data_IF_879028471816
#
_entry.id   IF_879028471816
#
_cell.length_a   1.000
_cell.length_b   1.000
_cell.length_c   1.000
_cell.angle_alpha   90.00
_cell.angle_beta   90.00
_cell.angle_gamma   90.00
#
_symmetry.space_group_name_H-M   'P 1'
#
loop_
_entity.id
_entity.type
_entity.pdbx_description
1 polymer ?
#
# COMPACT_ATOMS: atom_id res chain seq x y z
N UNK A 1 -0.43 -1.20 -19.72
CA UNK A 1 -0.80 -2.37 -17.83
C UNK A 1 -0.82 -0.91 -17.34
N UNK A 2 -1.76 -1.65 -16.48
CA UNK A 2 -1.64 -0.39 -14.81
C UNK A 2 -0.66 -1.24 -13.78
N UNK A 3 0.51 -0.42 -13.40
CA UNK A 3 1.64 -1.08 -12.79
C UNK A 3 1.09 -1.22 -11.36
N UNK A 4 2.06 -2.37 -10.74
CA UNK A 4 1.44 -2.74 -9.70
C UNK A 4 1.78 -1.61 -8.75
N UNK A 5 0.31 -1.49 -7.95
CA UNK A 5 0.80 -0.58 -6.48
C UNK A 5 1.56 -1.12 -5.51
N UNK A 6 2.89 -0.87 -5.47
CA UNK A 6 3.88 -1.79 -4.86
C UNK A 6 3.47 -0.78 -3.06
N UNK A 7 3.70 -1.34 -1.89
CA UNK A 7 3.70 -1.21 -0.51
C UNK A 7 4.98 0.08 -0.63
N UNK A 8 5.13 0.96 0.72
CA UNK A 8 6.38 1.00 0.90
C UNK A 8 7.39 0.32 1.42
N UNK A 9 7.04 -1.14 1.90
CA UNK A 9 7.66 -1.88 3.04
C UNK A 9 8.31 -3.08 1.32
N UNK A 10 7.59 -3.23 0.07
CA UNK A 10 7.56 -3.77 -0.84
C UNK A 10 8.82 -3.10 -1.92
N UNK A 11 8.79 -1.84 -1.71
CA UNK A 11 9.97 -0.88 -2.50
C UNK A 11 10.60 -0.93 -2.14
N UNK A 12 10.57 -0.86 -0.64
CA UNK A 12 12.27 -1.16 0.22
C UNK A 12 12.70 -2.56 0.21
N UNK A 13 11.63 -3.96 -0.03
CA UNK A 13 12.29 -4.87 0.20
C UNK A 13 13.10 -4.84 -1.43
N UNK A 14 12.94 -4.16 -2.27
CA UNK A 14 13.53 -4.48 -3.63
C UNK A 14 14.41 -3.70 -3.76
N UNK A 15 14.92 -2.46 -3.12
CA UNK A 15 16.27 -1.38 -3.08
C UNK A 15 16.49 -2.42 -2.51
N UNK A 16 16.48 -2.83 -1.04
CA UNK A 16 17.63 -3.71 -0.17
C UNK A 16 18.27 -4.69 -0.97
N UNK A 17 17.29 -5.06 -1.70
CA UNK A 17 17.75 -6.36 -2.95
C UNK A 17 18.70 -5.76 -3.98
N UNK A 18 18.59 -4.64 -4.26
CA UNK A 18 19.50 -4.27 -5.49
C UNK A 18 20.37 -3.44 -5.12
N UNK A 19 20.83 -3.01 -3.72
CA UNK A 19 21.79 -2.61 -2.66
C UNK A 19 22.78 -3.53 -2.36
N UNK A 20 21.97 -4.65 -2.12
CA UNK A 20 23.01 -5.88 -2.01
C UNK A 20 23.92 -6.09 -2.77
N UNK A 21 25.10 -6.04 -2.83
CA UNK A 21 26.14 -7.01 -3.42
C UNK A 21 26.31 -8.38 -3.41
N UNK A 22 27.41 -8.94 -3.61
CA UNK A 22 27.19 -10.22 -3.36
C UNK A 22 26.76 -10.56 -1.67
N UNK A 23 25.94 -11.22 -1.34
CA UNK A 23 25.18 -12.26 -0.18
C UNK A 23 25.98 -13.43 0.30
N UNK A 24 27.02 -13.27 1.10
CA UNK A 24 27.35 -15.10 1.69
C UNK A 24 26.44 -15.73 2.07
N UNK A 25 26.43 -16.87 1.46
CA UNK A 25 24.79 -17.57 2.04
C UNK A 25 25.51 -18.46 2.49
N UNK A 26 24.98 -19.61 3.53
CA UNK A 26 25.32 -21.10 3.93
C UNK A 26 24.54 -22.29 3.77
N UNK A 27 23.84 -21.63 1.99
CA UNK A 27 23.26 -23.04 1.26
C UNK A 27 23.69 -22.94 -0.29
N UNK A 28 24.03 -24.22 -0.61
CA UNK A 28 24.32 -24.39 -1.89
C UNK A 28 23.13 -24.09 -2.88
N UNK A 29 23.46 -23.23 -3.89
CA UNK A 29 22.78 -22.37 -4.76
C UNK A 29 23.60 -23.26 -6.66
N UNK A 30 22.82 -23.83 -7.01
CA UNK A 30 23.71 -24.88 -8.05
C UNK A 30 22.60 -25.14 -9.10
N UNK A 31 22.67 -24.70 -10.07
CA UNK A 31 21.85 -25.24 -11.82
C UNK A 31 21.72 -26.88 -11.25
N UNK A 32 20.16 -27.09 -11.07
CA UNK A 32 19.70 -28.27 -11.10
C UNK A 32 19.32 -28.96 -9.67
N UNK A 33 19.27 -27.91 -8.67
CA UNK A 33 19.01 -28.16 -7.36
C UNK A 33 17.57 -27.35 -7.10
N UNK A 34 17.26 -27.79 -6.57
CA UNK A 34 15.82 -27.02 -6.22
C UNK A 34 15.82 -25.62 -5.77
N UNK A 35 16.58 -25.40 -4.59
CA UNK A 35 17.48 -24.24 -4.06
C UNK A 35 17.38 -22.69 -5.52
N UNK A 36 17.85 -23.90 -6.27
CA UNK A 36 18.30 -22.17 -7.39
C UNK A 36 17.00 -22.38 -8.43
N UNK A 37 16.77 -23.73 -8.75
CA UNK A 37 15.23 -23.11 -9.66
C UNK A 37 14.66 -21.91 -9.03
N UNK A 38 13.98 -22.54 -7.37
CA UNK A 38 12.87 -21.49 -6.94
C UNK A 38 13.52 -20.44 -6.80
N UNK A 39 15.04 -19.69 -6.45
CA UNK A 39 15.19 -18.52 -6.33
C UNK A 39 15.33 -17.87 -8.02
N UNK A 40 15.93 -18.63 -9.20
CA UNK A 40 15.66 -18.04 -10.11
C UNK A 40 14.43 -17.60 -10.81
N UNK A 41 13.33 -18.41 -10.02
CA UNK A 41 11.97 -17.94 -10.55
C UNK A 41 11.53 -16.77 -9.52
N UNK A 42 11.83 -16.73 -8.02
CA UNK A 42 11.60 -15.64 -7.55
C UNK A 42 12.66 -14.36 -8.06
N UNK A 43 13.40 -14.17 -8.43
CA UNK A 43 14.33 -13.57 -9.35
C UNK A 43 13.10 -12.97 -10.42
N UNK A 44 12.57 -13.53 -11.07
CA UNK A 44 11.87 -13.28 -12.30
C UNK A 44 10.78 -12.82 -12.02
N UNK A 45 9.75 -12.66 -11.04
CA UNK A 45 9.28 -12.03 -10.41
C UNK A 45 9.72 -10.87 -9.70
N UNK A 46 10.51 -10.30 -9.12
CA UNK A 46 11.03 -9.45 -8.76
C UNK A 46 11.69 -8.40 -9.53
N UNK A 47 11.57 -8.99 -10.60
CA UNK A 47 12.48 -8.20 -12.22
C UNK A 47 11.27 -7.40 -12.93
N UNK A 48 9.95 -8.10 -12.38
CA UNK A 48 8.99 -7.76 -12.57
C UNK A 48 7.89 -6.93 -11.62
N UNK A 49 8.63 -6.04 -10.52
CA UNK A 49 7.87 -6.36 -9.75
C UNK A 49 6.61 -6.11 -8.67
N UNK A 50 6.97 -8.20 -8.94
CA UNK A 50 5.77 -8.64 -8.90
C UNK A 50 6.71 -9.93 -7.00
N UNK A 51 5.97 -10.12 -6.39
CA UNK A 51 6.40 -10.94 -5.13
C UNK A 51 5.38 -12.52 -4.87
N UNK A 52 6.01 -13.18 -5.42
CA UNK A 52 5.10 -14.26 -6.24
C UNK A 52 4.64 -15.16 -4.75
N UNK A 53 3.51 -16.38 -4.65
CA UNK A 53 3.42 -16.75 -3.65
C UNK A 53 4.01 -18.27 -4.48
N UNK A 54 3.77 -19.63 -3.45
CA UNK A 54 3.91 -20.59 -3.58
C UNK A 54 3.57 -21.73 -4.78
N UNK A 55 2.23 -21.10 -4.99
CA UNK A 55 1.66 -21.98 -6.18
C UNK A 55 1.55 -21.19 -7.07
N UNK A 56 2.14 -20.15 -7.24
CA UNK A 56 2.85 -19.56 -8.77
C UNK A 56 4.37 -20.19 -8.84
N UNK A 57 5.11 -19.84 -8.21
CA UNK A 57 6.50 -20.60 -8.16
C UNK A 57 6.29 -22.00 -8.75
N UNK A 58 5.41 -22.97 -8.15
CA UNK A 58 5.43 -24.39 -8.76
C UNK A 58 4.73 -24.04 -9.58
N UNK A 59 3.66 -23.50 -10.28
CA UNK A 59 2.92 -23.31 -11.37
C UNK A 59 4.04 -23.47 -12.42
N UNK A 60 4.82 -21.79 -12.20
CA UNK A 60 5.72 -21.50 -13.11
C UNK A 60 6.97 -22.89 -13.71
N UNK A 61 7.13 -23.27 -12.37
CA UNK A 61 8.40 -24.07 -12.89
C UNK A 61 8.19 -25.98 -12.85
N UNK A 62 6.98 -26.39 -12.45
CA UNK A 62 6.45 -27.71 -12.33
C UNK A 62 5.11 -28.00 -13.02
N UNK A 63 4.93 -27.25 -13.46
CA UNK A 63 3.29 -26.99 -14.27
C UNK A 63 1.46 -26.98 -12.80
N UNK A 64 0.86 -26.81 -13.25
CA UNK A 64 -0.59 -26.91 -12.87
C UNK A 64 -0.55 -28.05 -12.32
N UNK A 65 -0.34 -29.48 -12.33
CA UNK A 65 -0.88 -30.54 -11.75
C UNK A 65 0.45 -30.59 -10.20
N UNK A 66 0.86 -29.75 -10.48
CA UNK A 66 2.37 -30.21 -8.74
C UNK A 66 1.84 -28.91 -8.10
N UNK A 67 0.65 -27.96 -8.70
CA UNK A 67 0.30 -26.70 -7.70
C UNK A 67 -0.97 -27.39 -6.58
N UNK A 68 -1.70 -28.46 -7.40
CA UNK A 68 -2.84 -29.00 -6.46
C UNK A 68 -2.32 -30.45 -5.46
N UNK A 69 -0.59 -30.67 -5.78
CA UNK A 69 -0.08 -31.69 -4.99
C UNK A 69 0.19 -30.94 -3.60
N UNK A 70 -0.82 -31.13 -2.41
CA UNK A 70 -0.16 -30.94 -1.18
C UNK A 70 0.93 -31.27 -0.56
N UNK A 71 1.19 -32.42 -1.03
CA UNK A 71 2.46 -33.14 -0.20
C UNK A 71 3.57 -32.61 -0.86
N UNK A 72 3.75 -32.13 -2.58
CA UNK A 72 5.01 -31.16 -3.27
C UNK A 72 4.90 -29.78 -3.17
N UNK A 73 3.44 -29.21 -2.52
CA UNK A 73 3.18 -27.87 -1.84
C UNK A 73 3.93 -27.76 -0.77
N UNK A 74 4.19 -28.67 0.06
CA UNK A 74 4.41 -28.55 1.45
C UNK A 74 5.96 -29.05 1.69
N UNK A 75 6.68 -29.64 0.03
CA UNK A 75 8.06 -29.59 0.25
C UNK A 75 8.78 -28.80 0.10
N UNK A 76 8.31 -27.56 -1.25
CA UNK A 76 8.43 -26.56 -1.61
C UNK A 76 8.58 -25.59 -0.37
N UNK A 77 7.60 -25.86 0.48
CA UNK A 77 7.16 -24.29 1.85
C UNK A 77 8.17 -24.42 2.70
N UNK A 78 8.91 -25.86 2.76
CA UNK A 78 10.17 -26.58 3.91
C UNK A 78 11.19 -26.07 3.38
N UNK A 79 11.65 -26.79 1.81
CA UNK A 79 12.59 -25.58 1.39
C UNK A 79 13.16 -23.96 1.44
N UNK A 80 11.42 -22.66 1.23
CA UNK A 80 11.55 -22.06 1.16
C UNK A 80 11.97 -21.27 2.55
N UNK A 81 11.80 -22.32 3.49
CA UNK A 81 11.45 -21.79 4.53
C UNK A 81 13.48 -22.06 5.37
N UNK A 82 13.97 -23.26 4.59
CA UNK A 82 15.64 -23.22 4.71
C UNK A 82 16.14 -22.37 4.14
N UNK A 83 15.61 -22.02 3.14
CA UNK A 83 16.25 -20.87 2.51
C UNK A 83 16.25 -19.17 2.80
N UNK A 84 14.73 -19.22 3.17
CA UNK A 84 14.60 -18.03 4.62
C UNK A 84 15.95 -18.12 5.37
N UNK A 85 15.71 -19.36 6.24
CA UNK A 85 17.16 -19.17 7.77
C UNK A 85 18.32 -19.47 7.26
N UNK A 86 18.52 -19.04 6.09
CA UNK A 86 19.85 -18.96 5.70
C UNK A 86 20.00 -17.82 4.49
N UNK A 87 18.95 -16.77 4.76
CA UNK A 87 19.16 -15.16 4.09
C UNK A 87 18.89 -15.15 3.01
N UNK A 88 18.67 -16.36 2.09
CA UNK A 88 18.67 -16.26 0.67
C UNK A 88 17.14 -15.22 0.19
N UNK A 89 16.13 -16.19 0.51
CA UNK A 89 14.82 -15.25 0.85
C UNK A 89 13.92 -14.75 1.84
N UNK A 90 13.48 -13.76 1.39
CA UNK A 90 12.43 -12.97 2.53
C UNK A 90 11.14 -13.02 2.15
N UNK A 91 10.37 -13.45 3.34
CA UNK A 91 9.20 -14.30 3.32
C UNK A 91 8.29 -12.55 3.81
N UNK A 92 7.70 -12.27 3.03
CA UNK A 92 6.75 -10.55 2.74
C UNK A 92 5.31 -10.98 3.44
N UNK A 93 5.18 -9.72 4.36
CA UNK A 93 3.97 -9.30 4.64
C UNK A 93 3.00 -10.24 3.59
N UNK A 94 1.82 -10.42 3.98
CA UNK A 94 0.24 -11.43 3.57
C UNK A 94 -0.44 -9.23 2.98
N UNK A 95 -0.65 -9.36 1.51
CA UNK A 95 -1.84 -8.07 1.43
C UNK A 95 -3.28 -8.29 2.18
N UNK A 96 -3.63 -9.79 2.16
CA UNK A 96 -4.74 -9.75 3.14
C UNK A 96 -4.86 -11.51 3.71
N UNK A 97 -5.74 -11.49 4.80
CA UNK A 97 -5.37 -12.40 5.23
C UNK A 97 -5.18 -13.73 4.98
N UNK A 98 -6.37 -13.97 3.98
CA UNK A 98 -6.67 -14.98 3.44
C UNK A 98 -5.42 -15.29 1.62
N UNK A 99 -4.66 -14.68 1.42
CA UNK A 99 -4.22 -14.59 0.64
C UNK A 99 -2.51 -15.77 0.92
N UNK A 100 -1.73 -16.74 0.07
CA UNK A 100 -0.72 -17.19 0.38
C UNK A 100 0.73 -16.60 0.74
N UNK A 101 1.27 -17.01 1.79
CA UNK A 101 2.69 -16.57 1.82
C UNK A 101 3.36 -16.01 0.53
N UNK A 102 4.13 -15.11 0.63
CA UNK A 102 4.44 -14.28 -0.14
C UNK A 102 5.94 -14.43 -0.39
N UNK A 103 7.30 -14.26 -1.18
CA UNK A 103 8.27 -14.47 -1.28
C UNK A 103 9.59 -13.34 -2.10
N UNK A 104 10.58 -13.17 -1.89
CA UNK A 104 11.37 -11.78 -2.08
C UNK A 104 12.70 -12.84 -1.98
N UNK A 105 13.44 -12.17 -3.15
CA UNK A 105 15.06 -12.58 -2.85
C UNK A 105 15.86 -11.27 -1.77
N UNK A 106 16.36 -11.69 -1.27
CA UNK A 106 16.82 -10.88 -0.31
C UNK A 106 18.17 -10.12 -0.74
N UNK A 107 19.04 -10.70 -1.90
CA UNK A 107 19.60 -9.85 -2.96
C UNK A 107 19.41 -10.82 -4.22
N UNK A 108 19.84 -10.09 -5.40
CA UNK A 108 20.31 -10.65 -6.67
C UNK A 108 21.56 -11.60 -7.03
N UNK A 109 22.16 -11.13 -6.32
CA UNK A 109 23.58 -11.75 -6.01
C UNK A 109 23.92 -12.46 -4.76
N UNK A 110 24.27 -13.24 -5.09
CA UNK A 110 24.72 -14.23 -3.83
C UNK A 110 26.36 -14.96 -4.25
N UNK A 111 26.81 -15.77 -2.91
CA UNK A 111 28.05 -16.10 -2.84
C UNK A 111 27.69 -17.51 -1.95
N UNK A 112 27.53 -18.44 -2.70
CA UNK A 112 27.27 -20.05 -2.24
C UNK A 112 28.33 -20.54 -1.25
N UNK A 113 27.82 -21.09 -0.32
CA UNK A 113 28.97 -22.01 0.41
C UNK A 113 30.44 -22.47 -0.02
N UNK A 114 30.39 -22.36 -1.12
CA UNK A 114 31.61 -22.76 -2.17
C UNK A 114 32.22 -21.78 -2.08
N UNK A 115 32.12 -20.47 -2.31
CA UNK A 115 32.73 -19.39 -2.57
C UNK A 115 31.97 -18.70 -4.09
N UNK A 116 31.35 -19.70 -4.53
CA UNK A 116 30.78 -19.63 -5.87
C UNK A 116 29.57 -18.29 -6.33
N UNK A 117 29.86 -17.52 -6.83
CA UNK A 117 29.26 -16.13 -7.29
C UNK A 117 27.97 -17.21 -7.69
N UNK A 118 27.07 -16.56 -7.19
CA UNK A 118 25.72 -16.74 -8.35
C UNK A 118 24.54 -15.44 -8.56
N UNK A 119 24.44 -15.35 -9.73
CA UNK A 119 24.15 -13.93 -10.43
C UNK A 119 22.43 -14.43 -10.99
N UNK A 120 21.59 -14.06 -10.17
CA UNK A 120 19.82 -14.18 -10.58
C UNK A 120 19.84 -12.79 -11.73
N UNK A 121 20.50 -11.78 -11.77
CA UNK A 121 20.31 -10.89 -12.57
C UNK A 121 21.23 -9.99 -13.08
N UNK A 122 21.42 -9.91 -14.46
CA UNK A 122 22.43 -9.14 -14.73
C UNK A 122 22.53 -7.89 -14.22
N UNK A 123 23.21 -6.95 -14.24
CA UNK A 123 23.75 -5.21 -14.26
C UNK A 123 22.43 -4.88 -14.79
N UNK A 124 22.34 -4.97 -16.43
CA UNK A 124 21.38 -4.40 -17.34
C UNK A 124 19.82 -4.38 -16.33
N UNK A 125 19.75 -5.65 -16.16
CA UNK A 125 18.11 -5.89 -15.48
C UNK A 125 18.24 -5.15 -14.56
N UNK A 126 19.42 -5.07 -13.58
CA UNK A 126 19.52 -4.20 -11.97
C UNK A 126 19.29 -2.64 -12.56
N UNK A 127 19.65 -2.16 -13.03
CA UNK A 127 19.85 -0.60 -13.67
C UNK A 127 18.10 -0.51 -14.48
N UNK A 128 17.35 -1.44 -15.08
CA UNK A 128 16.33 -0.96 -15.40
C UNK A 128 15.28 -1.13 -13.71
N UNK A 129 15.78 -1.79 -12.95
CA UNK A 129 14.47 -2.24 -12.47
C UNK A 129 14.80 -0.88 -11.47
N UNK A 130 15.63 -0.28 -11.14
CA UNK A 130 15.99 1.07 -10.23
C UNK A 130 15.51 2.07 -11.51
N UNK A 131 16.18 2.14 -12.46
CA UNK A 131 15.00 3.26 -13.03
C UNK A 131 13.54 3.02 -12.90
N UNK A 132 12.85 1.83 -13.37
CA UNK A 132 11.53 1.49 -12.86
C UNK A 132 10.84 2.21 -11.60
N UNK A 133 11.92 1.85 -10.87
CA UNK A 133 11.37 2.38 -9.00
C UNK A 133 11.53 3.49 -8.97
N UNK A 134 12.87 4.01 -9.62
CA UNK A 134 12.94 5.96 -9.15
C UNK A 134 11.39 6.64 -10.08
N UNK A 135 11.11 5.83 -11.35
CA UNK A 135 9.96 6.64 -11.96
C UNK A 135 8.62 6.91 -11.13
N UNK A 136 8.35 5.76 -10.44
CA UNK A 136 7.51 5.58 -9.14
C UNK A 136 7.39 6.14 -8.28
N UNK A 137 8.53 6.29 -7.75
CA UNK A 137 8.99 7.17 -6.57
C UNK A 137 8.34 8.69 -7.75
N UNK A 138 8.63 8.98 -8.20
CA UNK A 138 8.55 10.50 -8.82
C UNK A 138 7.27 10.50 -8.98
N UNK A 139 6.76 9.96 -9.83
CA UNK A 139 4.95 9.88 -10.02
C UNK A 139 4.36 9.59 -8.37
N UNK A 140 5.06 9.23 -7.61
CA UNK A 140 3.93 9.58 -6.06
C UNK A 140 3.82 10.49 -5.36
N UNK A 141 5.60 11.59 -5.72
CA UNK A 141 5.52 12.78 -5.20
C UNK A 141 4.86 13.55 -5.79
N UNK A 142 4.77 13.48 -7.33
CA UNK A 142 3.36 14.68 -8.06
C UNK A 142 2.30 14.28 -7.26
N UNK A 143 2.33 13.32 -7.50
CA UNK A 143 0.69 13.07 -7.31
C UNK A 143 0.51 13.31 -5.52
N UNK A 144 0.88 13.07 -4.40
CA UNK A 144 1.02 13.72 -3.42
C UNK A 144 1.37 15.36 -2.80
N UNK A 145 1.87 16.04 -4.00
CA UNK A 145 1.61 17.52 -3.95
C UNK A 145 0.88 17.70 -4.15
N UNK A 146 -0.15 17.41 -5.65
CA UNK A 146 -1.05 17.41 -6.48
C UNK A 146 -2.40 17.81 -5.31
N UNK A 147 -2.47 16.27 -4.41
CA UNK A 147 -3.27 16.07 -3.43
C UNK A 147 -3.22 17.08 -2.38
N UNK A 148 -1.76 17.62 -1.47
CA UNK A 148 -1.61 18.40 -1.07
C UNK A 148 -2.16 19.92 -1.31
N UNK A 149 -1.74 19.90 -1.94
CA UNK A 149 -2.19 21.85 -2.60
C UNK A 149 -3.90 21.44 -3.04
N UNK A 150 -4.24 20.64 -3.52
CA UNK A 150 -6.23 20.51 -3.80
C UNK A 150 -6.81 20.64 -2.15
N UNK A 151 -5.86 19.93 -1.35
CA UNK A 151 -6.47 19.67 0.12
C UNK A 151 -6.50 21.12 1.11
N UNK A 152 -5.42 22.09 1.09
CA UNK A 152 -4.96 23.41 1.21
C UNK A 152 -6.06 24.03 1.09
N UNK A 153 -6.20 24.15 -0.82
CA UNK A 153 -7.27 24.95 -1.12
C UNK A 153 -8.45 24.85 -1.24
N UNK A 154 -8.98 23.20 -0.59
CA UNK A 154 -10.03 23.68 0.31
C UNK A 154 -10.66 23.51 1.23
N UNK A 155 -9.13 23.82 2.38
CA UNK A 155 -9.77 23.80 3.61
C UNK A 155 -9.63 25.94 3.79
N UNK A 156 -9.20 26.35 2.94
CA UNK A 156 -9.20 27.94 2.93
C UNK A 156 -10.59 28.67 2.17
N UNK A 157 -11.29 27.56 1.38
CA UNK A 157 -12.38 27.95 0.77
C UNK A 157 -13.49 27.92 1.85
N UNK A 158 -13.47 26.78 2.30
CA UNK A 158 -14.07 26.12 3.62
C UNK A 158 -14.46 27.31 4.83
N UNK A 159 -12.36 27.84 5.17
CA UNK A 159 -13.00 28.95 6.13
C UNK A 159 -13.89 30.29 5.53
N UNK A 160 -13.72 30.43 3.63
CA UNK A 160 -14.06 31.92 3.48
C UNK A 160 -15.56 31.69 3.69
N UNK A 161 -16.00 30.31 3.66
CA UNK A 161 -17.60 30.34 3.19
C UNK A 161 -18.07 30.16 4.72
N UNK A 162 -17.21 29.36 5.97
CA UNK A 162 -17.58 29.77 7.26
C UNK A 162 -17.89 31.49 7.43
N UNK A 163 -16.96 31.91 7.33
CA UNK A 163 -16.50 33.72 7.76
C UNK A 163 -18.09 34.40 7.23
N UNK A 164 -18.39 33.83 5.89
CA UNK A 164 -19.11 34.49 5.45
C UNK A 164 -20.74 34.06 5.79
N UNK A 165 -20.66 32.83 6.33
CA UNK A 165 -22.03 32.59 6.69
C UNK A 165 -22.12 32.92 8.43
N UNK A 166 -20.98 33.18 8.84
CA UNK A 166 -20.93 34.10 10.08
C UNK A 166 -21.17 36.04 9.76
N UNK A 167 -21.22 36.10 8.84
CA UNK A 167 -21.14 37.69 8.45
C UNK A 167 -22.69 37.97 7.86
N UNK A 168 -23.38 36.34 7.41
CA UNK A 168 -24.69 36.97 7.09
C UNK A 168 -25.56 36.59 8.55
N UNK A 169 -25.19 35.67 8.86
CA UNK A 169 -26.21 35.65 10.53
C UNK A 169 -26.08 36.55 10.98
N UNK A 170 -24.88 37.33 11.41
CA UNK A 170 -24.85 38.58 12.53
C UNK A 170 -25.92 39.72 11.65
N UNK A 171 -25.70 39.41 10.50
CA UNK A 171 -26.61 40.79 9.92
C UNK A 171 -27.69 40.36 9.88
N UNK A 172 -28.52 38.88 10.01
CA UNK A 172 -30.01 38.97 9.92
C UNK A 172 -30.54 38.54 11.43
N UNK A 173 -29.41 38.68 12.19
CA UNK A 173 -30.09 38.82 13.69
C UNK A 173 -31.15 40.31 14.23
N UNK A 174 -30.41 41.80 13.62
CA UNK A 174 -31.19 42.49 13.99
C UNK A 174 -32.94 42.39 13.30
N UNK A 175 -32.79 41.51 12.36
CA UNK A 175 -34.49 41.81 11.40
C UNK A 175 -34.90 40.29 12.03
N UNK A 176 -34.76 39.37 12.67
CA UNK A 176 -34.99 38.08 13.86
C UNK A 176 -35.61 38.51 15.02
N UNK A 177 -34.46 39.09 15.86
CA UNK A 177 -34.82 40.06 17.25
C UNK A 177 -36.55 40.74 17.31
N UNK A 178 -36.65 41.45 16.36
CA UNK A 178 -37.83 42.21 16.20
C UNK A 178 -38.87 41.52 15.47
N UNK A 179 -38.92 40.70 14.71
CA UNK A 179 -39.75 39.11 14.28
C UNK A 179 -40.64 38.37 15.09
N UNK A 180 -39.31 37.68 16.16
CA UNK A 180 -39.55 36.59 17.01
C UNK A 180 -40.49 37.71 18.34
N UNK A 181 -40.39 39.35 18.33
CA UNK A 181 -40.64 40.05 19.63
C UNK A 181 -41.73 40.38 19.42
N UNK A 182 -42.29 40.84 18.19
CA UNK A 182 -43.63 41.62 17.36
C UNK A 182 -44.30 39.80 17.59
N UNK A 183 -44.11 38.86 16.99
CA UNK A 183 -44.91 37.12 17.09
C UNK A 183 -45.06 37.38 18.53
N UNK A 184 -44.20 36.92 19.70
CA UNK A 184 -44.39 36.80 20.78
C UNK A 184 -45.35 37.73 21.82
N UNK A 185 -45.38 39.34 21.26
CA UNK A 185 -45.78 40.25 22.31
C UNK A 185 -47.40 39.98 21.68
N UNK A 186 -47.53 39.48 20.20
CA UNK A 186 -49.06 39.65 19.52
C UNK A 186 -49.78 38.26 20.25
N UNK A 187 -48.86 37.33 20.53
CA UNK A 187 -49.45 36.07 21.31
C UNK A 187 -50.16 36.42 22.42
N UNK A 188 -48.76 37.34 23.46
CA UNK A 188 -48.95 37.61 24.65
C UNK A 188 -50.60 38.61 24.83
N UNK A 189 -50.52 39.40 23.95
CA UNK A 189 -51.68 40.86 24.22
C UNK A 189 -53.28 39.76 24.04
N UNK A 190 -52.77 38.94 22.78
CA UNK A 190 -54.05 37.87 22.32
C UNK A 190 -54.15 37.00 23.79
N UNK A 191 -53.77 36.46 24.51
CA UNK A 191 -53.43 35.53 25.65
C UNK A 191 -54.33 36.83 26.68
N UNK A 192 -53.65 37.86 26.96
CA UNK A 192 -54.03 38.52 28.06
C UNK A 192 -55.87 38.87 27.51
N UNK A 193 -56.14 39.02 26.26
CA UNK A 193 -57.60 39.92 26.21
C UNK A 193 -58.47 38.40 26.34
N UNK A 194 -58.52 37.17 26.06
CA UNK A 194 -58.80 36.25 26.25
C UNK A 194 -59.09 36.08 27.53
N UNK A 195 -58.21 36.03 28.37
CA UNK A 195 -58.04 35.78 30.17
C UNK A 195 -59.04 36.68 30.81
N UNK A 196 -59.17 38.21 30.14
CA UNK A 196 -59.40 38.94 30.64
C UNK A 196 -61.11 39.19 30.53
N UNK A 197 -61.50 38.37 28.89
CA UNK A 197 -63.02 37.85 28.61
C UNK A 197 -63.03 36.82 29.18
N UNK A 198 -62.59 36.04 29.68
CA UNK A 198 -63.04 34.62 30.71
C UNK A 198 -63.30 35.24 31.78
N UNK A 199 -62.57 35.76 32.48
CA UNK A 199 -63.00 36.42 33.77
C UNK A 199 -63.48 37.81 34.32
N UNK A 200 -64.64 38.28 33.28
CA UNK A 200 -65.33 39.19 33.03
C UNK A 200 -66.47 38.88 33.08
#
# INVERSE_FOLDING_TARGET
MPQPKLTPEETRAIQEALDADYKAVNIRLRKGEYQYSLAEAIASYQLKLGFPDVKEIIRELYGIEKTEDTSFVRKIQTILKKMERNDVVRIMKKRKPWELQRYSLSSLKFQDVDKSPVVFASDQQIEELQNLLDSMAARSEASTRLRQVNSKTWIFLLFVLLSYAVILWDFSQPLINPLVFIAAFSIAVMSALALGRALS
#
